data_IF_917343098226
#
_entry.id   IF_917343098226
#
_cell.length_a   1.000
_cell.length_b   1.000
_cell.length_c   1.000
_cell.angle_alpha   90.00
_cell.angle_beta   90.00
_cell.angle_gamma   90.00
#
_symmetry.space_group_name_H-M   'P 1'
#
loop_
_entity.id
_entity.type
_entity.pdbx_description
1 polymer ?
#
# COMPACT_ATOMS: atom_id res chain seq x y z
N UNK A 1 16.02 39.99 38.90
CA UNK A 1 14.43 39.37 39.98
C UNK A 1 14.17 38.14 39.77
N UNK A 2 14.29 36.89 40.15
CA UNK A 2 13.73 35.94 40.21
C UNK A 2 12.04 35.97 40.87
N UNK A 3 11.24 34.59 39.74
CA UNK A 3 9.96 34.65 39.95
C UNK A 3 10.21 32.63 39.47
N UNK A 4 10.14 32.15 40.38
CA UNK A 4 9.74 30.23 40.03
C UNK A 4 8.57 30.14 39.85
N UNK A 5 8.38 29.32 39.71
CA UNK A 5 6.95 27.98 39.95
C UNK A 5 6.79 27.12 38.90
N UNK A 6 6.81 25.81 39.33
CA UNK A 6 7.16 25.09 40.69
C UNK A 6 6.60 23.72 40.46
N UNK A 7 7.00 22.37 40.49
CA UNK A 7 6.95 20.88 40.66
C UNK A 7 5.61 20.56 39.52
N UNK A 8 6.30 18.79 38.57
CA UNK A 8 6.63 17.79 39.40
C UNK A 8 5.70 16.76 39.76
N UNK A 9 5.56 15.32 39.47
CA UNK A 9 5.54 14.38 39.72
C UNK A 9 4.33 13.26 39.17
N UNK A 10 4.66 12.10 38.36
CA UNK A 10 4.01 10.91 38.43
C UNK A 10 2.42 10.54 38.50
N UNK A 11 2.04 9.48 37.92
CA UNK A 11 1.94 7.85 38.22
C UNK A 11 1.10 7.08 37.09
N UNK A 12 1.48 6.09 37.19
CA UNK A 12 1.28 4.71 36.30
C UNK A 12 -0.06 4.14 37.50
N UNK A 13 -0.77 3.26 36.65
CA UNK A 13 -2.04 2.57 37.45
C UNK A 13 -2.43 1.56 36.29
N UNK A 14 -1.94 0.00 36.18
CA UNK A 14 -2.50 -1.17 35.91
C UNK A 14 -4.34 -0.95 36.10
N UNK A 15 -5.11 -2.01 35.31
CA UNK A 15 -5.82 -2.24 36.17
C UNK A 15 -6.20 -3.82 34.99
N UNK A 16 -6.01 -4.76 35.64
CA UNK A 16 -6.62 -6.02 34.94
C UNK A 16 -7.43 -6.62 36.20
N UNK A 17 -8.50 -7.16 35.24
CA UNK A 17 -9.35 -7.89 35.76
C UNK A 17 -10.19 -8.66 34.89
N UNK A 18 -9.71 -10.37 35.57
CA UNK A 18 -10.12 -11.45 34.69
C UNK A 18 -11.26 -12.03 35.26
N UNK A 19 -12.39 -12.57 34.44
CA UNK A 19 -13.12 -14.07 34.83
C UNK A 19 -14.60 -13.45 35.90
N UNK A 20 -15.63 -14.29 35.45
CA UNK A 20 -16.00 -15.36 34.69
C UNK A 20 -17.68 -15.76 34.38
N UNK A 21 -18.25 -16.35 34.08
CA UNK A 21 -19.25 -17.73 33.93
C UNK A 21 -20.36 -17.58 32.90
N UNK A 22 -20.49 -18.14 31.76
CA UNK A 22 -21.74 -18.70 31.94
C UNK A 22 -22.89 -19.55 32.24
N UNK A 23 -23.71 -20.12 32.08
CA UNK A 23 -24.09 -21.13 30.75
C UNK A 23 -25.52 -20.72 30.21
N UNK A 24 -25.34 -21.44 28.49
CA UNK A 24 -25.94 -22.72 28.17
C UNK A 24 -27.73 -22.58 28.16
N UNK A 25 -28.28 -23.02 26.67
CA UNK A 25 -29.28 -23.87 26.03
C UNK A 25 -29.70 -23.88 25.04
N UNK A 26 -29.91 -25.06 24.74
CA UNK A 26 -30.14 -25.22 23.17
C UNK A 26 -31.81 -25.36 22.53
N UNK A 27 -31.46 -25.21 21.47
CA UNK A 27 -32.94 -26.49 20.24
C UNK A 27 -33.04 -26.01 18.83
N UNK A 28 -33.49 -26.91 17.87
CA UNK A 28 -33.68 -26.35 16.52
C UNK A 28 -34.81 -27.13 16.14
N UNK A 29 -35.19 -26.90 14.61
CA UNK A 29 -35.66 -28.12 13.81
C UNK A 29 -36.77 -28.02 12.87
N UNK A 30 -36.97 -27.39 11.56
CA UNK A 30 -36.94 -28.55 10.58
C UNK A 30 -39.14 -27.94 10.10
N UNK A 31 -39.25 -28.05 9.17
CA UNK A 31 -39.96 -28.53 7.70
C UNK A 31 -40.24 -27.89 7.18
N UNK A 32 -40.26 -28.17 4.98
CA UNK A 32 -41.00 -28.81 4.25
C UNK A 32 -42.11 -27.87 3.32
N UNK A 33 -42.09 -27.31 2.04
CA UNK A 33 -42.45 -28.16 1.09
C UNK A 33 -43.78 -28.10 0.25
N UNK A 34 -43.64 -26.87 -0.39
CA UNK A 34 -44.34 -27.19 -2.15
C UNK A 34 -45.89 -27.50 -2.29
N UNK A 35 -46.01 -27.29 -4.17
CA UNK A 35 -47.29 -27.05 -4.96
C UNK A 35 -48.45 -27.02 -4.53
N UNK A 36 -49.57 -25.90 -5.66
CA UNK A 36 -49.24 -25.52 -7.21
C UNK A 36 -50.27 -24.63 -7.54
N UNK A 37 -50.29 -24.61 -9.09
CA UNK A 37 -51.01 -23.91 -9.45
C UNK A 37 -52.41 -23.38 -9.41
N UNK A 38 -52.75 -22.55 -10.37
CA UNK A 38 -53.79 -22.17 -11.48
C UNK A 38 -54.85 -21.37 -11.31
N UNK A 39 -54.95 -20.46 -12.08
CA UNK A 39 -55.97 -19.25 -12.68
C UNK A 39 -56.69 -18.61 -12.14
N UNK A 40 -57.46 -17.55 -13.11
CA UNK A 40 -56.86 -16.46 -13.96
C UNK A 40 -58.16 -15.75 -14.26
N UNK A 41 -58.00 -14.11 -14.45
CA UNK A 41 -58.84 -13.30 -15.53
C UNK A 41 -59.96 -12.42 -14.29
N UNK A 42 -59.66 -11.03 -14.31
CA UNK A 42 -59.30 -10.16 -15.36
C UNK A 42 -59.01 -8.51 -15.25
N UNK A 43 -57.99 -8.29 -14.89
CA UNK A 43 -57.95 -6.67 -15.38
C UNK A 43 -58.41 -5.66 -15.13
N UNK A 44 -57.34 -5.17 -14.97
CA UNK A 44 -57.56 -3.05 -15.52
C UNK A 44 -56.01 -3.01 -15.73
N UNK A 45 -55.64 -1.83 -16.78
CA UNK A 45 -54.11 -2.07 -17.63
C UNK A 45 -53.14 -0.50 -17.22
N UNK A 46 -52.17 -0.68 -16.81
CA UNK A 46 -51.16 0.68 -17.16
C UNK A 46 -49.66 -0.14 -16.25
N UNK A 47 -48.87 0.46 -16.91
CA UNK A 47 -47.54 0.00 -16.69
C UNK A 47 -46.40 -0.88 -16.05
N UNK A 48 -46.51 -2.00 -16.54
CA UNK A 48 -45.65 -2.74 -15.87
C UNK A 48 -44.34 -1.99 -14.94
N UNK A 49 -44.04 -2.10 -13.95
CA UNK A 49 -43.17 -3.06 -12.93
C UNK A 49 -43.72 -2.96 -11.71
N UNK A 50 -44.75 -3.89 -10.95
CA UNK A 50 -45.70 -3.58 -10.16
C UNK A 50 -45.00 -3.93 -8.78
N UNK A 51 -44.75 -2.78 -8.12
CA UNK A 51 -44.88 -2.71 -6.86
C UNK A 51 -45.83 -2.96 -5.81
N UNK A 52 -46.01 -3.18 -4.74
CA UNK A 52 -47.77 -3.16 -4.30
C UNK A 52 -47.92 -4.61 -3.59
N UNK A 53 -48.54 -4.31 -1.95
CA UNK A 53 -49.28 -2.72 -0.98
C UNK A 53 -49.23 -4.29 0.43
N UNK A 54 -49.37 -3.67 1.19
CA UNK A 54 -50.23 -2.98 2.42
C UNK A 54 -49.90 -3.38 3.97
N UNK A 55 -50.19 -2.40 4.50
CA UNK A 55 -51.24 -2.27 5.52
C UNK A 55 -50.39 -2.67 7.13
N UNK A 56 -50.14 -1.93 7.49
CA UNK A 56 -50.12 -1.51 8.83
C UNK A 56 -49.43 -0.17 9.37
N UNK A 57 -50.24 0.37 10.31
CA UNK A 57 -49.65 1.51 11.11
C UNK A 57 -48.37 1.57 11.60
N UNK A 58 -47.97 2.82 11.22
CA UNK A 58 -47.13 3.72 11.76
C UNK A 58 -45.78 3.37 12.92
N UNK A 59 -44.81 2.90 11.79
CA UNK A 59 -43.44 3.48 12.13
C UNK A 59 -42.68 3.97 11.25
N UNK A 60 -42.80 5.15 10.77
CA UNK A 60 -41.51 6.11 10.17
C UNK A 60 -40.86 5.82 9.33
N UNK A 61 -41.08 6.77 7.87
CA UNK A 61 -40.20 7.38 7.33
C UNK A 61 -38.68 6.66 7.01
N UNK A 62 -38.23 6.32 6.10
CA UNK A 62 -37.81 7.05 5.23
C UNK A 62 -37.66 6.52 3.65
N UNK A 63 -38.56 7.21 2.56
CA UNK A 63 -37.59 8.00 1.66
C UNK A 63 -36.44 7.58 1.56
N UNK A 64 -36.13 6.58 0.84
CA UNK A 64 -34.67 6.56 -0.18
C UNK A 64 -34.93 5.64 -1.36
N UNK A 65 -35.61 6.14 -2.45
CA UNK A 65 -35.11 5.94 -4.04
C UNK A 65 -34.11 6.95 -3.63
N UNK A 66 -33.08 6.04 -3.75
CA UNK A 66 -31.41 5.92 -4.03
C UNK A 66 -31.41 5.81 -5.51
N UNK A 67 -31.96 7.20 -6.34
CA UNK A 67 -31.23 7.81 -6.99
C UNK A 67 -29.73 7.03 -7.39
N UNK A 68 -29.63 6.34 -7.54
CA UNK A 68 -27.42 5.93 -7.72
C UNK A 68 -27.10 6.71 -8.75
N UNK A 69 -27.37 8.02 -8.33
CA UNK A 69 -26.46 9.07 -9.17
C UNK A 69 -24.92 8.43 -8.64
N UNK A 70 -24.38 7.75 -10.33
CA UNK A 70 -23.36 7.51 -9.80
C UNK A 70 -22.20 8.52 -9.01
N UNK A 71 -21.78 7.76 -8.13
CA UNK A 71 -20.78 8.71 -7.00
C UNK A 71 -19.82 8.63 -7.72
N UNK A 72 -19.24 10.03 -8.52
CA UNK A 72 -17.70 10.02 -9.31
C UNK A 72 -16.89 9.40 -8.38
N UNK A 73 -16.98 10.00 -7.09
CA UNK A 73 -16.44 9.78 -6.32
C UNK A 73 -16.24 7.72 -6.18
N UNK A 74 -17.32 7.14 -5.49
CA UNK A 74 -17.05 5.61 -5.27
C UNK A 74 -17.06 5.13 -6.90
N UNK A 75 -17.20 5.68 -7.72
CA UNK A 75 -16.47 5.09 -9.14
C UNK A 75 -14.82 5.26 -9.15
N UNK A 76 -14.99 6.14 -9.01
CA UNK A 76 -13.29 6.63 -8.76
C UNK A 76 -12.54 5.54 -7.87
N UNK A 77 -12.84 5.61 -6.64
CA UNK A 77 -12.65 4.50 -4.89
C UNK A 77 -12.48 3.13 -6.10
N UNK A 78 -13.67 2.99 -6.79
CA UNK A 78 -13.41 1.26 -7.42
C UNK A 78 -12.41 1.74 -8.82
N UNK A 79 -12.65 2.44 -8.96
CA UNK A 79 -11.46 2.47 -10.28
C UNK A 79 -9.85 2.14 -9.50
N UNK A 80 -9.42 3.20 -8.52
CA UNK A 80 -8.36 3.37 -7.83
C UNK A 80 -8.23 1.99 -7.13
N UNK A 81 -9.46 1.18 -6.81
CA UNK A 81 -8.96 -0.49 -6.22
C UNK A 81 -8.67 -1.02 -6.71
N UNK A 82 -9.35 -1.14 -8.40
CA UNK A 82 -9.52 -1.95 -9.58
C UNK A 82 -7.55 -1.97 -10.38
N UNK A 83 -7.81 -0.57 -9.84
CA UNK A 83 -5.79 0.06 -10.96
C UNK A 83 -5.14 -0.78 -9.74
N UNK A 84 -5.44 -0.26 -8.17
CA UNK A 84 -4.10 -0.92 -7.39
C UNK A 84 -4.31 -2.44 -7.59
N UNK A 85 -5.58 -3.02 -7.91
CA UNK A 85 -5.53 -4.89 -7.45
C UNK A 85 -4.84 -4.95 -9.39
N UNK A 86 -4.79 -4.40 -10.02
CA UNK A 86 -4.58 -5.04 -11.12
C UNK A 86 -2.66 -4.90 -11.03
N UNK A 87 -2.66 -3.29 -10.54
CA UNK A 87 -1.01 -3.57 -10.16
C UNK A 87 -0.37 -4.18 -9.19
N UNK A 88 -1.01 -5.19 -8.72
CA UNK A 88 -0.66 -5.40 -7.37
C UNK A 88 -0.96 -7.42 -8.03
N UNK A 89 -1.87 -7.52 -8.62
CA UNK A 89 -1.81 -9.12 -9.46
C UNK A 89 0.00 -8.84 -10.68
N UNK A 90 0.00 -7.92 -11.51
CA UNK A 90 0.83 -7.29 -12.37
C UNK A 90 2.58 -7.10 -11.44
N UNK A 91 2.61 -6.98 -10.22
CA UNK A 91 3.63 -6.65 -9.69
C UNK A 91 3.95 -8.44 -8.75
N UNK A 92 3.05 -9.02 -8.32
CA UNK A 92 2.98 -10.80 -8.22
C UNK A 92 3.76 -11.25 -9.56
N UNK A 93 3.09 -11.42 -10.47
CA UNK A 93 3.52 -12.04 -11.90
C UNK A 93 4.46 -11.81 -11.49
N UNK A 94 5.77 -10.53 -11.33
CA UNK A 94 6.87 -10.48 -11.43
C UNK A 94 8.01 -10.73 -10.48
N UNK A 95 7.47 -11.27 -9.55
CA UNK A 95 7.93 -12.09 -8.51
C UNK A 95 7.45 -13.48 -8.35
N UNK A 96 7.64 -14.33 -9.09
CA UNK A 96 7.30 -15.90 -9.05
C UNK A 96 8.25 -16.79 -8.30
N UNK A 97 7.41 -16.92 -7.03
CA UNK A 97 8.38 -17.66 -5.95
C UNK A 97 9.39 -18.19 -6.18
N UNK A 98 9.57 -19.21 -6.83
CA UNK A 98 10.01 -20.35 -7.28
C UNK A 98 11.33 -20.36 -8.66
N UNK A 99 11.09 -18.85 -8.98
CA UNK A 99 11.96 -18.43 -9.85
C UNK A 99 13.12 -17.29 -9.44
N UNK A 100 12.67 -16.43 -8.70
CA UNK A 100 12.58 -15.60 -7.49
C UNK A 100 14.40 -16.18 -6.98
N UNK A 101 13.56 -17.49 -5.81
CA UNK A 101 14.23 -18.22 -5.09
C UNK A 101 15.80 -18.48 -5.60
N UNK A 102 15.20 -19.17 -7.09
CA UNK A 102 16.75 -19.65 -8.00
C UNK A 102 17.35 -18.63 -9.33
N UNK A 103 16.59 -17.76 -8.94
CA UNK A 103 17.86 -16.38 -9.15
C UNK A 103 18.21 -16.02 -8.17
N UNK A 104 18.08 -15.72 -6.76
CA UNK A 104 18.62 -15.08 -5.64
C UNK A 104 20.00 -16.93 -5.33
N UNK A 105 19.50 -17.65 -5.76
CA UNK A 105 20.66 -18.85 -5.57
C UNK A 105 21.84 -18.55 -6.57
N UNK A 106 21.58 -18.09 -7.55
CA UNK A 106 22.83 -17.69 -8.86
C UNK A 106 22.52 -18.32 -10.14
N UNK A 107 21.06 -18.61 -10.21
CA UNK A 107 20.91 -19.47 -11.43
C UNK A 107 20.69 -18.39 -12.84
N UNK A 108 21.59 -18.51 -13.47
CA UNK A 108 22.13 -17.00 -14.23
C UNK A 108 20.67 -17.40 -15.29
N UNK A 109 19.97 -18.47 -16.05
CA UNK A 109 19.04 -18.51 -16.58
C UNK A 109 17.56 -18.15 -16.04
N UNK A 110 17.59 -18.09 -14.54
CA UNK A 110 16.47 -17.75 -14.14
C UNK A 110 16.78 -15.83 -13.93
N UNK A 111 17.89 -15.71 -13.38
CA UNK A 111 18.35 -14.12 -13.62
C UNK A 111 17.73 -13.53 -14.73
N UNK A 112 18.63 -13.96 -15.89
CA UNK A 112 17.84 -13.69 -16.78
C UNK A 112 16.85 -13.60 -17.55
N UNK A 113 15.76 -14.55 -17.33
CA UNK A 113 14.46 -14.51 -17.33
C UNK A 113 13.44 -13.57 -16.72
N UNK A 114 13.78 -13.75 -15.23
CA UNK A 114 13.57 -12.41 -14.31
C UNK A 114 13.95 -10.93 -14.97
N UNK A 115 14.98 -10.38 -15.02
CA UNK A 115 15.44 -9.56 -15.55
C UNK A 115 14.56 -8.96 -16.84
N UNK A 116 14.43 -10.07 -18.18
CA UNK A 116 13.78 -9.46 -19.16
C UNK A 116 12.27 -9.39 -18.77
N UNK A 117 11.75 -10.15 -17.88
CA UNK A 117 10.24 -9.33 -17.27
C UNK A 117 10.07 -8.57 -16.83
N UNK A 118 10.72 -8.22 -15.82
CA UNK A 118 11.19 -6.62 -15.26
C UNK A 118 11.44 -5.48 -16.50
N UNK A 119 12.55 -5.60 -17.07
CA UNK A 119 12.67 -4.89 -18.73
C UNK A 119 11.57 -4.30 -19.40
N UNK A 120 10.63 -5.42 -19.64
CA UNK A 120 9.29 -5.52 -20.43
C UNK A 120 8.03 -4.52 -19.53
N UNK A 121 8.23 -4.86 -18.19
CA UNK A 121 7.40 -4.10 -17.47
C UNK A 121 7.29 -2.51 -17.34
N UNK A 122 6.03 -2.26 -17.06
CA UNK A 122 6.14 -0.70 -16.72
C UNK A 122 7.00 -0.28 -15.63
N UNK A 123 7.02 0.71 -15.59
CA UNK A 123 8.41 1.48 -14.80
C UNK A 123 7.62 1.40 -13.74
N UNK A 124 6.34 1.49 -13.32
CA UNK A 124 5.75 1.85 -11.79
C UNK A 124 5.49 0.18 -11.10
N UNK A 125 5.31 -1.34 -12.11
CA UNK A 125 4.86 -2.25 -11.64
C UNK A 125 6.31 -2.65 -11.51
N UNK A 126 7.58 -2.20 -12.67
CA UNK A 126 9.16 -2.78 -12.09
C UNK A 126 9.26 -2.02 -10.92
N UNK A 127 9.30 -1.22 -10.83
CA UNK A 127 9.59 -0.38 -9.10
C UNK A 127 8.49 -0.93 -7.80
N UNK A 128 7.52 -1.38 -8.16
CA UNK A 128 6.98 -1.96 -7.39
C UNK A 128 7.37 -3.38 -7.03
N UNK A 129 8.11 -4.18 -7.71
CA UNK A 129 8.14 -5.58 -7.86
C UNK A 129 9.43 -5.30 -7.10
N UNK A 130 10.58 -4.34 -7.07
CA UNK A 130 12.20 -4.53 -6.78
C UNK A 130 11.74 -3.69 -5.32
N UNK A 131 10.48 -2.76 -5.10
CA UNK A 131 10.85 -2.22 -3.50
C UNK A 131 10.37 -3.01 -2.89
N UNK A 132 9.27 -4.31 -3.36
CA UNK A 132 8.74 -5.04 -2.58
C UNK A 132 9.80 -6.22 -1.65
N UNK A 133 11.13 -6.63 -2.87
CA UNK A 133 11.59 -7.37 -2.92
C UNK A 133 12.72 -6.69 -1.56
N UNK A 134 13.05 -5.50 -1.53
CA UNK A 134 13.79 -4.73 -0.79
C UNK A 134 13.48 -4.52 0.76
N UNK A 135 11.83 -4.82 0.86
CA UNK A 135 11.09 -4.17 1.91
C UNK A 135 11.21 -5.85 2.27
N UNK A 136 10.68 -6.62 1.70
CA UNK A 136 10.88 -8.01 2.27
C UNK A 136 11.85 -8.72 2.71
N UNK A 137 12.84 -8.72 2.14
CA UNK A 137 14.20 -8.60 2.51
C UNK A 137 15.68 -8.38 2.65
N UNK A 138 15.09 -6.74 1.97
CA UNK A 138 16.15 -6.08 1.86
C UNK A 138 17.39 -6.55 0.94
N UNK A 139 18.58 -5.93 1.00
CA UNK A 139 19.62 -5.78 -0.03
C UNK A 139 20.15 -7.67 0.52
N UNK A 140 20.23 -7.88 1.75
CA UNK A 140 21.59 -8.88 2.22
C UNK A 140 20.29 -10.14 1.62
N UNK A 141 19.56 -10.42 2.07
CA UNK A 141 18.53 -11.83 1.86
C UNK A 141 18.11 -11.79 0.06
N UNK A 142 18.34 -10.73 -0.52
CA UNK A 142 18.69 -10.56 -1.79
C UNK A 142 19.76 -9.87 -2.99
N UNK A 143 20.81 -10.42 -1.85
CA UNK A 143 22.22 -9.89 -2.07
C UNK A 143 22.72 -10.13 -3.87
N UNK A 144 22.55 -11.79 -3.77
CA UNK A 144 22.79 -12.34 -4.94
C UNK A 144 22.21 -11.79 -6.30
N UNK A 145 20.82 -11.59 -6.42
CA UNK A 145 19.71 -11.31 -7.24
C UNK A 145 20.25 -9.73 -7.84
N UNK A 146 20.08 -8.97 -6.63
CA UNK A 146 20.16 -7.95 -6.47
C UNK A 146 21.64 -7.23 -7.25
N UNK A 147 22.71 -7.77 -6.49
CA UNK A 147 24.15 -7.73 -7.27
C UNK A 147 23.75 -7.81 -8.91
N UNK A 148 23.20 -9.12 -8.86
CA UNK A 148 23.22 -9.23 -10.61
C UNK A 148 22.15 -8.25 -11.22
N UNK A 149 21.39 -7.94 -10.64
CA UNK A 149 20.41 -6.59 -11.36
C UNK A 149 21.05 -5.48 -11.40
N UNK A 150 21.88 -4.93 -10.58
CA UNK A 150 22.73 -3.79 -11.00
C UNK A 150 24.04 -3.95 -11.54
N UNK A 151 24.50 -5.11 -11.90
CA UNK A 151 25.09 -4.93 -13.44
C UNK A 151 24.23 -5.07 -14.03
N UNK A 152 23.28 -5.67 -14.64
CA UNK A 152 22.87 -6.08 -15.73
C UNK A 152 22.87 -4.67 -17.05
N UNK A 153 24.08 -5.12 -17.99
CA UNK A 153 24.14 -4.32 -18.68
C UNK A 153 22.90 -3.86 -19.62
N UNK A 154 22.07 -4.80 -20.18
CA UNK A 154 20.17 -4.08 -20.91
C UNK A 154 19.87 -3.56 -19.67
N UNK A 155 19.63 -3.58 -18.92
CA UNK A 155 19.21 -2.61 -17.97
C UNK A 155 19.51 -0.83 -17.58
N UNK A 156 21.26 -1.07 -18.06
CA UNK A 156 21.82 0.45 -18.18
C UNK A 156 21.48 0.59 -19.31
N UNK A 157 21.35 -0.58 -20.89
CA UNK A 157 20.88 0.12 -22.30
C UNK A 157 19.94 0.81 -22.04
N UNK A 158 19.12 0.26 -21.43
CA UNK A 158 17.02 0.53 -21.30
C UNK A 158 17.05 1.89 -20.75
N UNK A 159 17.73 2.51 -20.24
CA UNK A 159 17.70 3.69 -19.40
C UNK A 159 16.95 3.42 -18.06
N UNK A 160 17.06 2.22 -17.04
CA UNK A 160 16.63 1.90 -16.10
C UNK A 160 17.49 1.81 -14.87
N UNK A 161 16.60 2.25 -14.09
CA UNK A 161 17.64 2.59 -12.59
C UNK A 161 17.69 1.51 -11.80
N UNK A 162 18.70 0.96 -11.18
CA UNK A 162 18.99 0.03 -9.96
C UNK A 162 17.25 -0.20 -9.11
N UNK A 163 16.95 0.92 -8.61
CA UNK A 163 15.54 0.86 -7.63
C UNK A 163 14.22 0.82 -8.99
N UNK A 164 14.45 0.30 -10.18
CA UNK A 164 13.07 0.47 -11.78
C UNK A 164 13.01 1.10 -12.30
N UNK A 165 12.86 2.63 -11.22
CA UNK A 165 12.72 3.48 -12.60
C UNK A 165 13.77 4.49 -13.05
N UNK A 166 14.54 5.85 -13.43
CA UNK A 166 15.54 5.74 -14.29
C UNK A 166 16.58 6.50 -13.09
N UNK A 167 17.62 6.45 -14.35
CA UNK A 167 18.95 6.73 -13.02
C UNK A 167 19.31 8.17 -12.49
N UNK A 168 18.46 9.06 -12.91
CA UNK A 168 18.12 10.22 -12.11
C UNK A 168 17.77 9.88 -11.09
N UNK A 169 16.50 8.73 -10.93
CA UNK A 169 15.60 8.78 -9.40
C UNK A 169 17.15 8.06 -8.83
N UNK A 170 17.75 7.05 -9.23
CA UNK A 170 18.80 6.28 -8.32
C UNK A 170 20.07 7.14 -7.58
N UNK A 171 19.81 8.35 -8.27
CA UNK A 171 21.19 9.59 -8.01
C UNK A 171 20.71 10.06 -6.45
N UNK A 172 19.37 10.16 -6.42
CA UNK A 172 19.18 10.47 -5.33
C UNK A 172 18.51 9.95 -4.10
N UNK A 173 19.15 8.47 -4.42
CA UNK A 173 18.79 7.22 -3.30
C UNK A 173 20.52 6.29 -3.36
N UNK A 174 21.23 7.16 -3.31
CA UNK A 174 22.61 6.88 -2.78
C UNK A 174 22.55 6.01 -1.37
N UNK A 175 22.62 4.40 -1.23
CA UNK A 175 22.51 3.82 -0.13
C UNK A 175 23.62 4.10 0.78
N UNK A 176 24.85 4.39 0.75
CA UNK A 176 25.90 4.42 1.58
C UNK A 176 25.42 6.67 2.78
N UNK A 177 24.94 7.06 1.67
CA UNK A 177 24.48 8.30 2.17
C UNK A 177 23.29 8.15 2.94
N UNK A 178 22.18 7.31 2.63
CA UNK A 178 20.61 7.00 3.17
C UNK A 178 21.17 6.55 4.62
N UNK A 179 22.05 5.35 4.38
CA UNK A 179 22.18 4.65 5.99
C UNK A 179 23.00 5.40 6.50
N UNK A 180 23.72 6.62 6.58
CA UNK A 180 24.44 7.72 7.56
C UNK A 180 23.69 8.88 7.60
N UNK A 181 22.65 9.07 6.69
CA UNK A 181 21.41 9.98 6.95
C UNK A 181 20.81 9.35 8.47
N UNK A 182 20.15 8.26 8.01
CA UNK A 182 19.18 7.51 9.22
C UNK A 182 19.92 7.10 10.02
N UNK A 183 21.13 7.07 10.34
CA UNK A 183 22.55 7.09 11.71
C UNK A 183 22.31 8.41 12.61
N UNK A 184 21.64 9.46 11.58
CA UNK A 184 21.77 10.81 12.45
C UNK A 184 23.24 11.98 11.88
N UNK A 185 24.09 11.05 11.12
CA UNK A 185 24.86 11.91 10.04
C UNK A 185 24.51 13.21 9.89
N UNK A 186 24.33 14.55 10.35
CA UNK A 186 24.30 15.66 10.13
C UNK A 186 24.58 16.31 8.37
N UNK A 187 26.07 15.84 8.57
CA UNK A 187 26.84 16.21 6.80
C UNK A 187 26.06 15.67 5.96
N UNK A 188 25.74 14.05 6.48
CA UNK A 188 25.06 13.08 5.21
C UNK A 188 23.34 13.84 5.00
N UNK A 189 22.78 13.85 6.30
CA UNK A 189 21.32 14.66 6.31
C UNK A 189 21.59 15.91 5.34
N UNK A 190 22.23 16.83 5.41
CA UNK A 190 22.10 18.07 4.30
C UNK A 190 22.59 17.87 3.58
N UNK A 191 23.56 16.99 2.80
CA UNK A 191 23.70 16.68 1.62
C UNK A 191 22.79 15.97 0.63
N UNK A 192 22.24 14.86 1.65
CA UNK A 192 20.91 13.85 1.00
C UNK A 192 20.14 14.78 0.65
N UNK A 193 19.49 15.61 1.40
CA UNK A 193 18.33 16.90 1.64
C UNK A 193 18.47 17.84 0.64
N UNK A 194 20.12 18.70 0.33
CA UNK A 194 20.00 19.59 -0.51
C UNK A 194 19.89 18.83 -1.89
N UNK A 195 20.43 17.32 -2.10
CA UNK A 195 19.97 16.43 -3.17
C UNK A 195 18.30 16.94 -3.40
N UNK A 196 17.69 16.50 -2.75
CA UNK A 196 16.52 16.22 -2.98
C UNK A 196 15.96 17.12 -3.23
N UNK A 197 16.12 18.29 -2.38
CA UNK A 197 15.73 19.46 -2.36
C UNK A 197 16.08 20.48 -4.30
N UNK A 198 17.25 20.30 -4.75
CA UNK A 198 17.53 20.46 -5.90
C UNK A 198 17.06 19.81 -7.31
N UNK A 199 15.92 18.73 -6.67
CA UNK A 199 16.17 17.79 -7.90
C UNK A 199 14.69 18.39 -8.09
N UNK A 200 14.23 17.89 -9.75
CA UNK A 200 12.91 18.35 -10.44
C UNK A 200 12.26 17.53 -9.58
N UNK A 201 10.72 18.21 -9.44
CA UNK A 201 9.67 17.81 -8.26
C UNK A 201 9.32 15.86 -8.62
N UNK A 202 9.47 15.73 -10.02
CA UNK A 202 8.84 14.47 -10.44
C UNK A 202 10.10 13.24 -10.40
N UNK A 203 11.06 14.26 -10.09
CA UNK A 203 12.41 12.71 -9.85
C UNK A 203 12.17 12.66 -8.58
N UNK A 204 12.43 13.96 -7.98
CA UNK A 204 12.34 13.60 -6.06
C UNK A 204 11.21 12.80 -5.59
N UNK A 205 9.89 13.48 -5.95
CA UNK A 205 8.76 12.40 -5.64
C UNK A 205 8.55 11.30 -5.62
N UNK A 206 9.19 10.51 -7.29
CA UNK A 206 9.29 9.07 -7.28
C UNK A 206 10.33 8.56 -6.72
N UNK A 207 11.34 9.08 -6.24
CA UNK A 207 12.80 8.38 -5.22
C UNK A 207 12.15 8.43 -3.90
N UNK A 208 11.07 9.89 -3.70
CA UNK A 208 11.06 9.50 -1.97
C UNK A 208 9.59 8.17 -1.59
N UNK A 209 9.10 8.36 -2.85
CA UNK A 209 8.08 6.93 -3.14
C UNK A 209 8.43 5.57 -3.28
N UNK A 210 10.35 5.20 -3.79
CA UNK A 210 10.28 4.10 -3.77
C UNK A 210 11.25 3.99 -2.16
N UNK A 211 11.63 5.04 -1.86
CA UNK A 211 12.75 4.80 -0.20
C UNK A 211 11.29 4.36 0.51
N UNK A 212 10.07 5.21 0.51
CA UNK A 212 8.93 4.81 1.63
C UNK A 212 8.96 3.52 1.28
N UNK A 213 8.41 2.90 0.41
CA UNK A 213 7.58 1.69 -0.38
C UNK A 213 8.68 -0.04 -0.05
N UNK A 214 10.26 0.93 0.33
CA UNK A 214 11.24 0.12 0.29
C UNK A 214 11.58 -0.02 1.95
N UNK A 215 11.17 0.99 2.49
CA UNK A 215 11.84 1.30 4.05
C UNK A 215 10.86 1.02 4.85
N UNK A 216 9.36 1.33 4.36
CA UNK A 216 8.27 1.18 5.33
C UNK A 216 8.43 0.24 6.25
N UNK A 217 8.49 0.67 7.72
CA UNK A 217 8.21 -0.43 8.67
C UNK A 217 9.56 -1.03 9.21
N UNK A 218 10.38 -0.07 9.10
CA UNK A 218 12.09 0.10 9.33
C UNK A 218 12.48 0.99 9.91
N UNK A 219 13.01 0.89 11.09
CA UNK A 219 13.13 2.31 12.12
C UNK A 219 14.03 3.03 11.05
N UNK A 220 15.27 2.99 10.48
CA UNK A 220 15.91 3.93 10.30
C UNK A 220 15.29 4.47 8.65
N UNK A 221 14.29 3.76 8.01
CA UNK A 221 13.18 5.14 7.20
C UNK A 221 12.78 6.38 8.27
N UNK A 222 12.02 5.52 9.62
CA UNK A 222 11.51 6.09 9.96
C UNK A 222 12.23 7.57 10.78
N UNK A 223 13.02 7.36 11.00
CA UNK A 223 14.49 7.99 11.23
C UNK A 223 15.09 9.01 10.42
N UNK A 224 14.86 8.59 8.68
CA UNK A 224 15.12 9.19 8.21
C UNK A 224 14.14 10.24 7.60
N UNK A 225 13.08 9.80 7.97
CA UNK A 225 11.67 10.84 7.52
C UNK A 225 11.50 11.69 8.19
N UNK A 226 11.36 11.35 9.84
CA UNK A 226 11.46 11.92 10.64
C UNK A 226 12.28 13.51 10.39
N UNK A 227 13.64 13.08 10.04
CA UNK A 227 14.42 14.43 9.87
C UNK A 227 14.38 14.91 8.32
N UNK A 228 14.09 14.67 7.50
CA UNK A 228 13.53 14.91 6.26
C UNK A 228 11.87 16.13 6.50
N UNK A 229 11.35 15.84 7.29
CA UNK A 229 9.95 16.46 7.85
C UNK A 229 10.46 17.34 8.53
N UNK A 230 11.58 17.68 9.43
CA UNK A 230 11.93 18.70 10.22
C UNK A 230 12.56 19.50 9.60
N UNK A 231 13.28 19.28 8.23
CA UNK A 231 14.36 19.90 7.60
C UNK A 231 13.32 20.61 6.57
N UNK A 232 12.51 20.21 6.39
CA UNK A 232 11.25 21.20 5.10
C UNK A 232 10.56 22.25 6.04
N UNK A 233 10.50 21.69 7.62
CA UNK A 233 10.05 22.94 8.40
C UNK A 233 10.82 23.89 8.84
N UNK A 234 12.14 23.73 8.95
CA UNK A 234 13.20 24.89 9.46
C UNK A 234 13.20 25.55 7.94
N UNK A 235 12.86 25.08 6.71
CA UNK A 235 13.57 25.97 5.23
C UNK A 235 12.09 26.97 4.91
N UNK A 236 11.28 26.58 5.53
CA UNK A 236 9.87 27.16 5.37
C UNK A 236 9.77 29.26 6.72
N UNK A 237 10.80 29.09 7.93
CA UNK A 237 11.29 29.88 8.46
C UNK A 237 12.16 31.00 7.94
#
# INVERSE_FOLDING_TARGET
>A
MRVCSVLLVAAAALIAISSAIEPSATSTVKVAEVQARGADKRFLRSHQTEEEQGDSDVNEEEDDSEERGINVDDALAILRGAVKSRNNDAVDALLPHTILAKANNGDFDMQTKLFQQWLKAKPEVRQNAISTIMRNGGYDDYKTLLTAWRYNSERTTSGVGFHGSTKAVDKLLPRGLIDKAALGNVQARETLFGKWIAAPSETRDTALKILHDSGMGKPAYTRLNSAWLRYLNELVK
#
